data_IF_303237409077
#
_entry.id   IF_303237409077
#
_cell.length_a   1.000
_cell.length_b   1.000
_cell.length_c   1.000
_cell.angle_alpha   90.00
_cell.angle_beta   90.00
_cell.angle_gamma   90.00
#
_symmetry.space_group_name_H-M   'P 1'
#
loop_
_entity.id
_entity.type
_entity.pdbx_description
1 polymer ?
#
# COMPACT_ATOMS: atom_id res chain seq x y z
N UNK A 1 6.42 36.05 5.96
CA UNK A 1 5.20 34.82 6.50
C UNK A 1 3.93 35.14 4.93
N UNK A 2 3.69 35.89 4.29
CA UNK A 2 3.08 36.13 3.24
C UNK A 2 3.45 35.28 1.95
N UNK A 3 4.41 34.75 2.02
CA UNK A 3 5.09 33.44 0.59
C UNK A 3 4.57 32.80 1.27
N UNK A 4 4.30 31.89 2.38
CA UNK A 4 3.83 30.85 3.19
C UNK A 4 2.38 30.90 2.72
N UNK A 5 1.49 31.74 3.15
CA UNK A 5 -0.19 32.26 3.05
C UNK A 5 -0.09 31.88 1.14
N UNK A 6 0.75 32.96 0.68
CA UNK A 6 0.38 32.47 -1.19
C UNK A 6 0.57 30.98 -1.23
N UNK A 7 1.28 30.22 -0.87
CA UNK A 7 1.55 28.83 -1.20
C UNK A 7 0.88 27.88 -1.03
N UNK A 8 0.32 27.91 -0.19
CA UNK A 8 -1.25 27.28 0.80
C UNK A 8 -2.40 27.80 0.14
N UNK A 9 -2.66 29.20 -0.17
CA UNK A 9 -3.85 29.49 -1.02
C UNK A 9 -3.58 28.64 -2.73
N UNK A 10 -2.84 28.91 -3.34
CA UNK A 10 -2.51 28.33 -4.45
C UNK A 10 -2.87 26.59 -4.22
N UNK A 11 -2.90 25.92 -3.41
CA UNK A 11 -3.07 24.26 -3.08
C UNK A 11 -4.12 24.21 -2.65
N UNK A 12 -5.00 24.96 -2.14
CA UNK A 12 -6.48 24.82 -1.51
C UNK A 12 -7.23 23.97 -2.38
N UNK A 13 -7.22 23.71 -3.53
CA UNK A 13 -8.09 22.52 -3.85
C UNK A 13 -7.49 21.00 -3.66
N UNK A 14 -6.28 20.92 -3.52
CA UNK A 14 -5.29 19.56 -2.81
C UNK A 14 -5.76 19.48 -1.84
N UNK A 15 -5.89 20.65 -0.81
CA UNK A 15 -5.26 20.59 0.81
C UNK A 15 -7.18 20.33 1.50
N UNK A 16 -8.29 20.98 0.62
CA UNK A 16 -9.46 20.76 1.00
C UNK A 16 -10.00 19.59 0.52
N UNK A 17 -9.57 18.75 -0.87
CA UNK A 17 -10.02 17.48 -1.13
C UNK A 17 -11.10 16.66 -0.12
N UNK A 18 -10.19 16.45 1.13
CA UNK A 18 -11.50 15.82 2.42
C UNK A 18 -12.64 16.48 2.51
N UNK A 19 -13.03 17.27 1.92
CA UNK A 19 -14.11 18.09 2.27
C UNK A 19 -15.06 17.26 1.04
N UNK A 20 -14.83 16.95 0.05
CA UNK A 20 -15.48 15.99 -1.23
C UNK A 20 -15.29 14.59 -1.19
N UNK A 21 -14.04 14.16 -0.61
CA UNK A 21 -13.45 12.55 -0.07
C UNK A 21 -13.39 13.09 1.39
N UNK A 22 -14.42 12.48 2.17
CA UNK A 22 -14.07 12.34 4.09
C UNK A 22 -13.47 11.38 4.47
N UNK A 23 -12.44 10.57 3.41
CA UNK A 23 -12.13 9.28 3.79
C UNK A 23 -10.85 9.28 3.96
N UNK A 24 -10.46 10.58 3.32
CA UNK A 24 -8.66 11.31 2.67
C UNK A 24 -8.58 11.68 4.27
N UNK A 25 -7.09 11.56 4.77
CA UNK A 25 -6.63 12.12 5.50
C UNK A 25 -6.42 13.84 5.83
N UNK A 26 -6.35 14.51 6.71
CA UNK A 26 -6.55 15.76 6.68
C UNK A 26 -4.90 16.25 6.11
N UNK A 27 -3.87 15.04 6.96
CA UNK A 27 -2.48 15.33 6.97
C UNK A 27 -2.29 14.19 6.06
N UNK A 28 -0.68 14.52 5.74
CA UNK A 28 0.28 13.55 4.65
C UNK A 28 1.18 12.06 5.76
N UNK A 29 1.15 12.28 7.23
CA UNK A 29 1.91 11.53 8.26
C UNK A 29 1.49 10.48 7.80
N UNK A 30 0.89 9.50 7.27
CA UNK A 30 0.47 8.34 7.05
C UNK A 30 1.45 8.08 5.86
N UNK A 31 1.08 8.99 4.78
CA UNK A 31 2.51 8.76 3.49
C UNK A 31 3.66 8.85 3.74
N UNK A 32 3.82 9.43 5.07
CA UNK A 32 5.13 10.42 5.10
C UNK A 32 5.91 9.10 6.04
N UNK A 33 5.19 8.18 6.83
CA UNK A 33 5.38 7.16 7.86
C UNK A 33 5.47 5.69 7.02
N UNK A 34 4.73 5.50 5.86
CA UNK A 34 4.72 4.07 4.69
C UNK A 34 6.42 4.72 4.09
N UNK A 35 6.48 6.01 3.58
CA UNK A 35 7.80 6.42 2.72
C UNK A 35 8.82 6.28 3.60
N UNK A 36 9.04 6.83 5.00
CA UNK A 36 10.35 6.28 5.83
C UNK A 36 10.62 5.43 6.25
N UNK A 37 10.03 3.81 6.49
CA UNK A 37 10.48 2.60 6.69
C UNK A 37 11.13 2.54 4.87
N UNK A 38 10.78 3.20 3.69
CA UNK A 38 11.70 2.68 2.51
C UNK A 38 13.31 3.16 2.54
N UNK A 39 13.06 4.66 2.86
CA UNK A 39 13.99 5.77 3.05
C UNK A 39 14.87 5.46 4.23
N UNK A 40 14.52 4.88 5.33
CA UNK A 40 15.65 3.97 6.18
C UNK A 40 16.19 3.07 5.66
N UNK A 41 15.70 1.82 5.12
CA UNK A 41 16.17 0.52 4.76
C UNK A 41 16.98 0.67 4.03
N UNK A 42 17.25 1.66 2.87
CA UNK A 42 17.27 1.97 1.79
C UNK A 42 19.16 2.92 2.30
N UNK A 43 19.19 3.55 3.17
CA UNK A 43 20.35 3.93 3.77
C UNK A 43 21.31 3.11 4.65
N UNK A 44 20.27 2.29 5.42
CA UNK A 44 21.17 0.67 6.17
C UNK A 44 21.62 -0.04 4.60
N UNK A 45 20.82 -0.25 3.74
CA UNK A 45 21.02 -1.00 2.82
C UNK A 45 21.88 -0.58 1.61
N UNK A 46 22.15 0.49 1.80
CA UNK A 46 23.29 1.02 0.37
C UNK A 46 22.47 0.88 -0.60
N UNK A 47 21.24 1.17 -0.71
CA UNK A 47 20.23 1.32 -1.74
C UNK A 47 20.79 -0.16 -3.01
N UNK A 48 19.74 -0.16 -3.92
CA UNK A 48 19.88 -0.83 -4.59
C UNK A 48 20.98 -0.89 -5.48
N UNK A 49 21.84 -1.86 -5.84
CA UNK A 49 22.94 -2.01 -7.05
C UNK A 49 22.31 -2.03 -8.65
N UNK A 50 21.52 -2.74 -8.84
CA UNK A 50 20.97 -3.10 -9.95
C UNK A 50 19.46 -2.63 -10.14
N UNK A 51 18.67 -3.10 -11.46
CA UNK A 51 17.35 -2.91 -11.82
C UNK A 51 16.95 -4.01 -11.81
N UNK A 52 17.37 -5.16 -11.55
CA UNK A 52 16.32 -6.43 -10.91
C UNK A 52 16.55 -6.24 -9.37
N UNK A 53 17.39 -5.55 -8.65
CA UNK A 53 17.20 -5.55 -7.70
C UNK A 53 16.20 -4.53 -6.77
N UNK A 54 16.43 -3.42 -7.70
CA UNK A 54 15.05 -2.31 -7.45
C UNK A 54 13.82 -2.98 -7.46
N UNK A 55 13.57 -3.52 -8.63
CA UNK A 55 12.41 -4.37 -8.88
C UNK A 55 12.11 -5.31 -7.84
N UNK A 56 13.06 -6.08 -7.57
CA UNK A 56 12.68 -7.19 -6.38
C UNK A 56 12.26 -6.33 -5.16
N UNK A 57 13.06 -5.61 -4.65
CA UNK A 57 12.85 -4.64 -3.95
C UNK A 57 11.77 -3.98 -3.45
N UNK A 58 11.04 -3.28 -4.55
CA UNK A 58 9.61 -2.34 -4.54
C UNK A 58 8.91 -3.78 -4.86
N UNK A 59 8.79 -4.85 -5.27
CA UNK A 59 7.78 -5.92 -4.81
C UNK A 59 7.63 -6.27 -3.52
N UNK A 60 9.15 -6.88 -2.73
CA UNK A 60 9.03 -7.05 -1.58
C UNK A 60 7.96 -6.16 -0.68
N UNK A 61 8.58 -4.73 -0.67
CA UNK A 61 7.88 -3.56 0.37
C UNK A 61 6.41 -3.42 -0.30
N UNK A 62 6.40 -3.69 -0.99
CA UNK A 62 4.49 -3.40 -1.66
C UNK A 62 4.17 -4.45 -1.08
N UNK A 63 4.26 -5.85 -0.60
CA UNK A 63 3.52 -6.99 -0.50
C UNK A 63 3.98 -6.64 1.14
N UNK A 64 4.96 -6.31 1.98
CA UNK A 64 5.14 -6.13 3.27
C UNK A 64 4.02 -5.02 3.52
N UNK A 65 4.14 -4.18 2.66
CA UNK A 65 2.97 -2.99 3.63
C UNK A 65 1.42 -3.53 2.49
N UNK A 66 1.25 -4.24 2.19
CA UNK A 66 0.33 -4.48 1.52
C UNK A 66 -0.59 -5.55 2.62
N UNK A 67 0.06 -7.02 3.27
CA UNK A 67 -0.25 -7.82 3.91
C UNK A 67 -0.24 -6.89 5.44
N UNK A 68 0.60 -6.15 5.99
CA UNK A 68 0.42 -5.52 7.05
C UNK A 68 -0.72 -4.55 7.18
N UNK A 69 -1.10 -3.38 6.24
CA UNK A 69 -2.58 -2.99 5.75
C UNK A 69 -3.68 -4.40 5.79
N UNK A 70 -3.52 -5.39 5.56
CA UNK A 70 -4.84 -6.48 5.58
C UNK A 70 -4.43 -6.99 6.91
N UNK A 71 -3.29 -7.18 7.89
CA UNK A 71 -3.74 -7.57 9.19
C UNK A 71 -3.03 -9.13 8.98
N UNK A 72 -2.31 -9.94 8.32
CA UNK A 72 -1.89 -10.41 7.68
C UNK A 72 -0.21 -10.58 7.78
N UNK A 73 0.19 -11.91 8.67
CA UNK A 73 1.56 -11.83 8.64
C UNK A 73 2.52 -12.04 7.25
N UNK A 74 3.53 -11.26 6.80
CA UNK A 74 4.34 -11.38 5.40
C UNK A 74 4.61 -12.99 5.66
N UNK A 75 5.38 -13.15 6.25
CA UNK A 75 5.83 -14.44 6.32
C UNK A 75 5.08 -15.71 5.74
N UNK A 76 3.93 -15.86 6.16
CA UNK A 76 2.85 -16.45 6.47
C UNK A 76 2.39 -16.76 4.84
N UNK A 77 1.96 -15.08 4.11
CA UNK A 77 1.63 -15.24 3.30
C UNK A 77 2.79 -15.42 1.94
N UNK A 78 3.57 -15.30 2.24
CA UNK A 78 5.34 -16.20 1.68
C UNK A 78 5.37 -17.08 1.47
N UNK A 79 5.01 -17.68 2.54
CA UNK A 79 4.75 -19.25 3.14
C UNK A 79 4.30 -20.07 2.39
N UNK A 80 2.86 -19.77 2.41
CA UNK A 80 1.62 -20.08 1.83
C UNK A 80 1.64 -19.94 0.33
N UNK A 81 2.57 -18.96 -0.91
CA UNK A 81 2.75 -18.52 -1.95
C UNK A 81 3.43 -19.80 -2.23
N UNK A 82 5.13 -20.28 -1.95
CA UNK A 82 6.06 -20.96 -1.81
C UNK A 82 4.88 -22.45 -1.72
N UNK A 83 4.54 -22.72 -0.65
CA UNK A 83 3.52 -24.00 -0.75
C UNK A 83 2.88 -24.17 -2.22
N UNK A 84 1.65 -23.56 -2.16
CA UNK A 84 1.09 -23.01 -3.64
C UNK A 84 1.51 -23.40 -4.62
N UNK A 85 2.47 -23.08 -5.20
CA UNK A 85 3.62 -22.76 -5.75
C UNK A 85 4.46 -24.05 -5.99
N UNK A 86 4.78 -25.02 -5.12
CA UNK A 86 5.26 -26.12 -5.00
C UNK A 86 4.03 -27.21 -5.12
N UNK A 87 3.12 -26.99 -4.65
CA UNK A 87 1.98 -27.97 -4.78
C UNK A 87 1.04 -27.68 -6.14
N UNK A 88 1.26 -26.19 -6.85
CA UNK A 88 0.59 -26.28 -8.28
C UNK A 88 0.85 -27.84 -9.08
N UNK A 89 2.35 -28.30 -8.81
CA UNK A 89 2.14 -29.59 -9.50
C UNK A 89 1.87 -30.84 -8.83
N UNK A 90 1.14 -30.92 -7.84
CA UNK A 90 0.57 -32.06 -6.69
C UNK A 90 -0.83 -31.91 -6.46
N UNK A 91 -1.55 -32.01 -7.19
CA UNK A 91 -2.98 -31.85 -6.99
C UNK A 91 -3.71 -31.51 -5.84
N UNK A 92 -4.58 -30.72 -5.30
CA UNK A 92 -5.00 -30.14 -4.66
C UNK A 92 -4.70 -29.83 -3.45
N UNK A 93 -4.63 -29.06 -3.32
CA UNK A 93 -5.29 -28.17 -1.67
C UNK A 93 -5.45 -27.13 -1.70
N UNK A 94 -6.28 -26.85 -0.97
CA UNK A 94 -6.74 -25.20 -1.14
C UNK A 94 -5.89 -24.18 -0.29
N UNK A 95 -5.59 -22.47 -1.19
CA UNK A 95 -4.63 -21.57 -0.58
C UNK A 95 -4.89 -21.35 0.89
N UNK A 96 -4.44 -21.31 2.14
CA UNK A 96 -5.07 -21.17 3.40
C UNK A 96 -5.51 -19.05 3.36
N UNK A 97 -4.51 -18.74 2.28
CA UNK A 97 -5.02 -17.34 2.43
C UNK A 97 -5.50 -17.30 0.93
N UNK A 98 -6.46 -16.23 0.69
CA UNK A 98 -7.00 -15.85 -0.40
C UNK A 98 -5.98 -14.78 -1.32
N UNK A 99 -6.10 -14.69 -2.92
CA UNK A 99 -5.52 -14.03 -2.80
C UNK A 99 -5.22 -12.28 -2.42
N UNK A 100 -4.49 -11.55 -2.50
CA UNK A 100 -4.55 -9.59 -1.77
C UNK A 100 -5.62 -9.30 -2.11
N UNK A 101 -5.56 -9.40 -3.89
CA UNK A 101 -6.33 -8.82 -4.43
C UNK A 101 -8.18 -9.50 -4.11
N UNK A 102 -8.36 -10.50 -3.80
CA UNK A 102 -9.75 -10.46 -3.30
C UNK A 102 -9.84 -10.35 -1.86
N UNK A 103 -9.19 -10.20 -0.88
CA UNK A 103 -8.84 -9.95 0.51
C UNK A 103 -8.92 -8.65 0.14
N UNK A 104 -8.58 -7.37 -0.73
CA UNK A 104 -8.89 -6.44 -0.93
C UNK A 104 -10.07 -5.57 -1.39
N UNK A 105 -10.28 -6.55 -2.09
CA UNK A 105 -12.10 -6.31 -2.97
C UNK A 105 -12.96 -6.60 -1.64
N UNK A 106 -12.89 -7.70 -0.97
CA UNK A 106 -14.20 -7.72 0.04
C UNK A 106 -14.11 -6.90 1.03
N UNK A 107 -12.41 -6.21 1.50
CA UNK A 107 -12.46 -5.01 2.02
C UNK A 107 -12.83 -3.89 1.89
N UNK A 108 -12.69 -3.60 0.73
CA UNK A 108 -13.53 -2.36 0.32
C UNK A 108 -14.72 -2.50 -0.14
N UNK A 109 -15.81 -3.38 -0.69
CA UNK A 109 -16.93 -3.42 -0.59
C UNK A 109 -17.63 -2.85 1.16
N UNK A 110 -17.06 -2.91 2.07
CA UNK A 110 -17.83 -2.49 3.03
C UNK A 110 -17.08 -1.30 3.63
N UNK A 111 -16.90 -0.73 2.18
CA UNK A 111 -16.52 0.93 2.44
C UNK A 111 -17.51 1.94 1.83
N UNK A 112 -18.59 2.48 3.17
CA UNK A 112 -19.45 3.43 2.77
C UNK A 112 -19.10 4.45 1.68
N UNK A 113 -17.80 4.94 1.49
CA UNK A 113 -17.03 6.00 0.94
C UNK A 113 -17.01 6.00 -0.69
N UNK A 114 -17.22 4.90 -1.20
CA UNK A 114 -17.03 4.84 -2.37
C UNK A 114 -17.97 5.82 -3.49
N UNK A 115 -19.05 6.32 -2.82
CA UNK A 115 -19.87 7.57 -3.51
C UNK A 115 -18.96 8.78 -3.68
N UNK A 116 -18.02 8.83 -2.81
CA UNK A 116 -17.14 10.38 -3.06
C UNK A 116 -16.43 10.20 -4.81
N UNK A 117 -16.27 9.57 -5.12
CA UNK A 117 -15.69 8.75 -6.07
C UNK A 117 -15.99 8.83 -7.90
N UNK A 118 -17.48 8.93 -7.40
CA UNK A 118 -18.23 8.75 -8.54
C UNK A 118 -18.38 9.94 -9.63
N UNK A 119 -18.59 10.07 -10.53
CA UNK A 119 -18.09 11.18 -11.61
C UNK A 119 -19.45 11.57 -11.45
N UNK A 120 -20.04 12.74 -11.52
CA UNK A 120 -21.40 13.65 -11.59
C UNK A 120 -21.87 13.48 -12.88
#
# INVERSE_FOLDING_TARGET
MDERKRLTAAKASELLLVLEHPELPLHNNPAELAARTMVQRRNISYATQTTEGTKAWDTFMSLVATTRKLGISFFEYVRDLRFAAALRYRISEERKIPSLATIIREKSSGNPFGWSWQPE
#
